data_IF_774721254792
#
_entry.id   IF_774721254792
#
_cell.length_a   1.000
_cell.length_b   1.000
_cell.length_c   1.000
_cell.angle_alpha   90.00
_cell.angle_beta   90.00
_cell.angle_gamma   90.00
#
_symmetry.space_group_name_H-M   'P 1'
#
loop_
_entity.id
_entity.type
_entity.pdbx_description
1 polymer ?
#
# COMPACT_ATOMS: atom_id res chain seq x y z
N UNK A 1 25.00 91.69 -20.78
CA UNK A 1 25.62 90.48 -21.06
C UNK A 1 24.77 89.43 -20.19
N UNK A 2 24.21 88.68 -20.38
CA UNK A 2 23.87 87.55 -18.90
C UNK A 2 24.41 86.49 -19.68
N UNK A 3 25.25 85.95 -18.49
CA UNK A 3 24.94 84.53 -18.69
C UNK A 3 24.62 83.45 -18.34
N UNK A 4 24.28 82.57 -19.15
CA UNK A 4 22.90 81.64 -19.31
C UNK A 4 23.29 80.33 -17.80
N UNK A 5 22.67 79.98 -16.59
CA UNK A 5 23.62 79.23 -15.75
C UNK A 5 22.86 77.89 -16.37
N UNK A 6 23.73 76.50 -16.77
CA UNK A 6 23.17 75.09 -16.74
C UNK A 6 22.85 74.69 -15.62
N UNK A 7 21.27 74.51 -15.86
CA UNK A 7 21.05 73.56 -14.24
C UNK A 7 21.17 72.11 -14.84
N UNK A 8 21.94 71.55 -13.92
CA UNK A 8 22.10 69.96 -13.91
C UNK A 8 21.36 68.66 -12.98
N UNK A 9 20.79 68.03 -14.30
CA UNK A 9 19.46 67.49 -13.52
C UNK A 9 20.55 66.23 -12.31
N UNK A 10 19.75 66.05 -11.36
CA UNK A 10 20.14 65.14 -10.41
C UNK A 10 20.03 63.76 -10.78
N UNK A 11 20.92 63.00 -10.71
CA UNK A 11 21.11 61.31 -11.16
C UNK A 11 20.02 61.03 -10.34
N UNK A 12 18.58 59.70 -11.47
CA UNK A 12 18.07 58.93 -11.04
C UNK A 12 18.20 57.51 -10.57
N UNK A 13 18.25 57.64 -9.15
CA UNK A 13 18.32 56.75 -8.59
C UNK A 13 17.17 55.68 -8.60
N UNK A 14 17.46 54.26 -9.87
CA UNK A 14 16.80 53.13 -9.78
C UNK A 14 16.91 52.61 -8.34
N UNK A 15 15.40 52.25 -7.84
CA UNK A 15 15.46 51.09 -6.73
C UNK A 15 16.19 49.75 -7.51
N UNK A 16 17.48 49.36 -6.69
CA UNK A 16 17.47 48.02 -6.66
C UNK A 16 16.64 47.41 -6.14
N UNK A 17 16.12 46.61 -7.51
CA UNK A 17 14.77 45.34 -7.09
C UNK A 17 15.22 44.18 -5.65
N UNK A 18 14.62 44.46 -4.93
CA UNK A 18 15.57 43.26 -3.61
C UNK A 18 15.35 42.37 -4.07
N UNK A 19 16.34 41.53 -4.15
CA UNK A 19 16.17 39.87 -4.74
C UNK A 19 15.72 38.99 -3.46
N UNK A 20 15.71 39.25 -2.45
CA UNK A 20 15.43 38.41 -1.24
C UNK A 20 14.43 37.79 -1.37
N UNK A 21 12.93 38.14 -1.69
CA UNK A 21 11.84 37.68 -2.13
C UNK A 21 11.53 36.23 -2.90
N UNK A 22 12.27 36.48 -4.06
CA UNK A 22 12.50 35.24 -5.00
C UNK A 22 13.23 34.31 -4.78
N UNK A 23 14.38 34.13 -3.85
CA UNK A 23 14.93 33.55 -3.19
C UNK A 23 14.59 32.31 -2.32
N UNK A 24 13.84 33.03 -1.48
CA UNK A 24 13.31 32.92 -0.83
C UNK A 24 11.77 31.36 -0.98
N UNK A 25 11.44 31.83 -2.09
CA UNK A 25 10.23 30.99 -3.00
C UNK A 25 10.94 30.09 -3.54
N UNK A 26 12.08 30.37 -4.02
CA UNK A 26 12.49 28.55 -4.48
C UNK A 26 13.05 28.47 -3.69
N UNK A 27 13.81 28.62 -2.68
CA UNK A 27 14.38 28.05 -1.67
C UNK A 27 13.28 26.82 -1.14
N UNK A 28 11.99 27.55 -0.51
CA UNK A 28 10.70 26.54 -0.09
C UNK A 28 10.03 25.79 -0.73
N UNK A 29 10.16 26.03 -1.94
CA UNK A 29 10.24 25.00 -3.18
C UNK A 29 10.86 24.06 -3.18
N UNK A 30 12.41 24.23 -3.70
CA UNK A 30 12.99 23.03 -3.33
C UNK A 30 13.67 21.93 -2.18
N UNK A 31 12.78 22.80 -1.12
CA UNK A 31 12.88 21.92 0.08
C UNK A 31 11.78 21.57 -0.05
N UNK A 32 10.73 21.59 -0.23
CA UNK A 32 9.61 20.90 -0.47
C UNK A 32 9.33 19.24 -1.29
N UNK A 33 10.42 19.87 -2.77
CA UNK A 33 10.20 18.91 -3.53
C UNK A 33 11.34 17.58 -2.61
N UNK A 34 12.70 18.55 -2.27
CA UNK A 34 13.54 17.12 -1.79
C UNK A 34 12.46 16.08 -0.99
N UNK A 35 12.18 17.04 0.30
CA UNK A 35 10.83 16.16 0.96
C UNK A 35 10.18 15.29 0.89
N UNK A 36 9.48 15.32 -0.49
CA UNK A 36 8.72 14.63 -1.04
C UNK A 36 9.22 13.49 -1.86
N UNK A 37 10.56 13.80 -2.33
CA UNK A 37 11.30 13.04 -3.26
C UNK A 37 12.02 11.33 -2.24
N UNK A 38 12.41 12.28 -0.74
CA UNK A 38 13.08 11.44 -0.28
C UNK A 38 11.77 10.47 0.92
N UNK A 39 10.70 11.11 0.73
CA UNK A 39 9.48 10.48 1.10
C UNK A 39 8.95 9.13 0.61
N UNK A 40 9.03 9.71 -0.53
CA UNK A 40 8.68 8.69 -1.79
C UNK A 40 9.87 7.38 -1.92
N UNK A 41 11.17 8.18 -1.63
CA UNK A 41 11.94 6.78 -1.42
C UNK A 41 12.25 6.24 -0.32
N UNK A 42 12.02 6.59 0.62
CA UNK A 42 11.74 6.19 2.43
C UNK A 42 10.85 4.86 2.32
N UNK A 43 9.93 5.24 1.61
CA UNK A 43 8.41 4.27 2.28
C UNK A 43 8.11 3.66 0.78
N UNK A 44 8.85 1.88 0.68
CA UNK A 44 8.37 0.89 -0.44
C UNK A 44 6.63 1.15 -0.75
N UNK A 45 6.40 1.25 -1.74
CA UNK A 45 5.20 0.83 -2.21
C UNK A 45 4.67 -0.42 -1.82
N UNK A 46 2.77 -0.15 -1.52
CA UNK A 46 2.66 -1.74 -0.84
C UNK A 46 2.59 -2.92 -1.59
N UNK A 47 2.56 -2.63 -3.34
CA UNK A 47 2.59 -4.04 -3.96
C UNK A 47 4.24 -4.44 -3.86
N UNK A 48 5.26 -3.85 -3.65
CA UNK A 48 6.30 -4.10 -3.11
C UNK A 48 6.54 -4.76 -1.95
N UNK A 49 6.76 -4.26 -0.84
CA UNK A 49 6.52 -4.79 0.94
C UNK A 49 5.15 -6.14 0.52
N UNK A 50 4.20 -6.21 -0.12
CA UNK A 50 3.47 -7.69 -0.28
C UNK A 50 4.15 -8.78 -0.75
N UNK A 51 5.12 -8.46 -2.14
CA UNK A 51 5.37 -9.17 -2.61
C UNK A 51 6.78 -9.82 -2.22
N UNK A 52 7.28 -8.73 -1.80
CA UNK A 52 9.03 -9.43 -0.52
C UNK A 52 8.19 -10.50 0.69
N UNK A 53 6.95 -9.74 1.08
CA UNK A 53 6.48 -10.77 2.14
C UNK A 53 5.78 -12.51 1.66
N UNK A 54 5.62 -12.26 0.20
CA UNK A 54 5.35 -13.68 -0.66
C UNK A 54 6.40 -14.30 -0.96
N UNK A 55 7.67 -13.56 -0.53
CA UNK A 55 8.96 -14.24 -1.34
C UNK A 55 9.96 -14.79 0.38
N UNK A 56 9.80 -14.25 0.86
CA UNK A 56 9.83 -14.44 2.29
C UNK A 56 9.57 -15.96 2.83
N UNK A 57 7.65 -15.72 2.68
CA UNK A 57 7.14 -16.64 3.06
C UNK A 57 7.58 -18.42 2.34
N UNK A 58 7.79 -18.42 0.86
CA UNK A 58 8.23 -19.07 0.13
C UNK A 58 9.57 -19.74 0.53
N UNK A 59 10.32 -18.51 0.89
CA UNK A 59 11.81 -18.83 0.95
C UNK A 59 11.81 -19.59 2.89
N UNK A 60 10.40 -19.81 3.57
CA UNK A 60 10.55 -19.94 5.16
C UNK A 60 11.51 -18.85 5.65
N UNK A 61 11.46 -17.79 5.37
CA UNK A 61 12.14 -16.65 6.25
C UNK A 61 10.90 -15.70 6.70
N UNK A 62 10.25 -15.83 6.56
CA UNK A 62 8.89 -15.17 6.87
C UNK A 62 7.62 -16.34 7.90
N UNK A 63 7.60 -16.53 8.80
CA UNK A 63 6.81 -17.70 9.83
C UNK A 63 5.57 -17.12 10.27
N UNK A 64 4.98 -17.87 10.44
CA UNK A 64 3.48 -17.40 11.36
C UNK A 64 3.80 -17.28 12.62
N UNK A 65 3.28 -15.82 13.15
CA UNK A 65 3.37 -15.95 14.69
C UNK A 65 2.36 -16.78 15.20
N UNK A 66 0.97 -16.76 14.88
CA UNK A 66 0.22 -18.12 15.29
C UNK A 66 -0.21 -18.94 14.19
N UNK A 67 -0.07 -20.08 15.02
CA UNK A 67 0.27 -20.99 13.90
C UNK A 67 -1.31 -22.20 14.23
N UNK A 68 -2.17 -22.53 13.10
CA UNK A 68 -3.32 -23.10 13.01
C UNK A 68 -4.14 -23.23 11.57
N UNK A 69 -5.24 -24.09 12.01
CA UNK A 69 -5.61 -24.07 10.51
C UNK A 69 -7.39 -23.46 10.88
N UNK A 70 -7.47 -23.13 12.46
CA UNK A 70 -9.26 -22.85 12.96
C UNK A 70 -8.67 -21.16 13.01
N UNK A 71 -9.36 -20.85 11.81
CA UNK A 71 -9.12 -19.52 11.26
C UNK A 71 -9.72 -18.27 12.88
N UNK A 72 -11.00 -18.92 13.50
CA UNK A 72 -11.59 -18.10 14.93
C UNK A 72 -10.52 -18.29 15.30
N UNK A 73 -9.72 -19.16 16.21
CA UNK A 73 -8.78 -19.15 16.82
C UNK A 73 -7.65 -18.18 16.75
N UNK A 74 -7.05 -18.61 15.49
CA UNK A 74 -6.12 -17.64 15.01
C UNK A 74 -6.32 -16.17 15.06
N UNK A 75 -7.67 -15.52 14.26
CA UNK A 75 -7.87 -14.23 14.34
C UNK A 75 -8.41 -14.12 15.83
N UNK A 76 -8.50 -14.44 16.83
CA UNK A 76 -8.79 -14.18 18.25
C UNK A 76 -7.36 -14.07 18.73
N UNK A 77 -6.24 -14.72 18.58
CA UNK A 77 -4.93 -14.64 19.37
C UNK A 77 -4.67 -13.44 18.48
N UNK A 78 -4.39 -13.44 17.34
CA UNK A 78 -3.87 -12.10 16.72
C UNK A 78 -5.11 -10.72 17.15
N UNK A 79 -5.87 -11.03 17.32
CA UNK A 79 -6.61 -9.60 18.38
C UNK A 79 -6.13 -9.16 19.42
N UNK A 80 -5.55 -10.65 20.50
CA UNK A 80 -5.13 -10.28 21.62
C UNK A 80 -3.70 -9.34 21.61
N UNK A 81 -2.91 -10.08 20.31
CA UNK A 81 -1.60 -9.24 20.39
C UNK A 81 -1.41 -7.99 19.53
N UNK A 82 -2.67 -7.49 19.07
CA UNK A 82 -2.42 -6.24 18.10
C UNK A 82 -3.98 -6.17 18.19
N UNK A 83 -4.75 -5.29 19.70
CA UNK A 83 -6.13 -5.08 19.66
C UNK A 83 -7.18 -3.64 18.65
N UNK A 84 -5.88 -3.37 18.09
CA UNK A 84 -5.97 -2.22 16.97
C UNK A 84 -6.48 -2.91 15.41
N UNK A 85 -6.10 -4.36 15.50
CA UNK A 85 -6.23 -4.40 14.01
C UNK A 85 -7.06 -5.65 14.33
N UNK A 86 -8.65 -5.47 13.94
CA UNK A 86 -10.18 -6.14 14.58
C UNK A 86 -10.05 -6.75 12.63
N UNK A 87 -9.00 -8.14 12.15
CA UNK A 87 -9.37 -8.66 11.09
C UNK A 87 -10.10 -9.37 10.76
N UNK A 88 -10.68 -10.03 10.51
CA UNK A 88 -11.52 -11.25 10.52
C UNK A 88 -10.15 -11.92 9.24
N UNK A 89 -9.67 -13.36 9.18
CA UNK A 89 -9.45 -13.75 8.17
C UNK A 89 -9.89 -14.58 7.26
N UNK A 90 -10.11 -14.67 6.02
CA UNK A 90 -10.99 -15.53 4.81
C UNK A 90 -11.25 -16.43 4.72
N UNK A 91 -12.22 -17.17 4.07
CA UNK A 91 -12.20 -18.23 4.30
C UNK A 91 -11.53 -19.39 2.65
N UNK A 92 -10.31 -20.13 2.53
CA UNK A 92 -10.10 -20.67 1.63
C UNK A 92 -10.32 -22.09 1.31
N UNK A 93 -11.14 -22.72 2.07
CA UNK A 93 -11.39 -23.96 2.20
C UNK A 93 -12.35 -24.57 0.83
N UNK A 94 -13.06 -24.03 0.42
CA UNK A 94 -13.79 -24.37 -0.75
C UNK A 94 -12.91 -24.42 -2.16
N UNK A 95 -12.21 -23.61 -2.53
CA UNK A 95 -10.87 -23.59 -3.01
C UNK A 95 -9.70 -24.58 -2.59
N UNK A 96 -9.39 -25.28 -1.57
CA UNK A 96 -8.73 -26.35 -1.17
C UNK A 96 -7.23 -25.92 -0.61
N UNK A 97 -7.22 -24.64 0.09
CA UNK A 97 -6.36 -23.78 0.45
C UNK A 97 -6.61 -24.18 2.37
N UNK A 98 -6.14 -24.76 2.83
CA UNK A 98 -5.54 -24.68 4.45
C UNK A 98 -4.92 -23.75 4.76
N UNK A 99 -5.23 -22.81 5.87
CA UNK A 99 -4.90 -21.75 6.59
C UNK A 99 -3.53 -22.51 7.40
N UNK A 100 -2.29 -21.96 7.51
CA UNK A 100 -1.09 -22.22 8.26
C UNK A 100 -1.04 -21.76 9.09
N UNK A 101 -1.39 -20.33 9.23
CA UNK A 101 -1.35 -19.50 10.30
C UNK A 101 -1.33 -18.08 9.77
N UNK A 102 -1.14 -17.20 11.00
CA UNK A 102 -0.52 -15.75 10.25
C UNK A 102 0.19 -15.09 11.18
N UNK A 103 0.68 -13.96 11.13
CA UNK A 103 1.04 -12.95 11.72
C UNK A 103 0.90 -11.12 11.52
N UNK A 104 1.39 -10.72 12.61
CA UNK A 104 1.14 -8.97 12.22
C UNK A 104 2.38 -8.60 11.83
N UNK A 105 2.30 -7.89 10.88
CA UNK A 105 3.14 -6.79 9.85
C UNK A 105 2.78 -5.85 10.06
N UNK A 106 3.98 -4.82 10.24
CA UNK A 106 4.28 -3.11 9.43
C UNK A 106 3.61 -3.45 8.15
N UNK A 107 2.31 -2.30 7.95
CA UNK A 107 2.36 -1.79 6.36
C UNK A 107 1.75 -0.67 6.00
N UNK A 108 3.22 -0.47 5.76
CA UNK A 108 3.53 1.62 5.48
C UNK A 108 3.52 1.76 7.56
N UNK A 109 2.97 2.57 7.73
CA UNK A 109 2.47 3.53 9.01
C UNK A 109 1.26 2.74 9.50
N UNK A 110 0.44 1.75 9.41
CA UNK A 110 -0.28 0.77 10.32
C UNK A 110 0.12 -0.22 10.41
N UNK A 111 -0.48 -1.36 11.36
CA UNK A 111 -0.38 -2.54 11.85
C UNK A 111 -1.42 -3.11 10.74
N UNK A 112 -0.51 -4.53 9.85
CA UNK A 112 -1.50 -5.19 8.83
C UNK A 112 -1.05 -6.81 9.64
N UNK A 113 -1.90 -7.51 8.80
CA UNK A 113 -2.41 -9.32 8.94
C UNK A 113 -1.80 -9.59 7.81
N UNK A 114 -0.47 -11.10 7.67
CA UNK A 114 -0.42 -11.45 6.75
C UNK A 114 -0.88 -12.77 7.31
N UNK A 115 -2.04 -13.44 6.39
CA UNK A 115 -2.52 -14.83 6.35
C UNK A 115 -1.73 -16.06 5.51
N UNK A 116 -1.35 -17.18 5.70
CA UNK A 116 -0.56 -17.72 4.80
C UNK A 116 -1.76 -18.87 4.65
N UNK A 117 -1.68 -19.54 3.53
CA UNK A 117 -2.86 -20.45 2.66
C UNK A 117 -1.99 -21.56 2.12
N UNK A 118 -1.82 -22.56 2.14
CA UNK A 118 -1.31 -23.81 1.44
C UNK A 118 -2.41 -24.80 0.75
N UNK A 119 -2.65 -25.37 -0.54
CA UNK A 119 -2.85 -26.78 -0.81
C UNK A 119 -2.31 -27.74 -0.39
N UNK A 120 -2.77 -28.72 -1.10
CA UNK A 120 -2.11 -30.48 -1.37
C UNK A 120 -0.83 -30.03 -2.29
N UNK A 121 -1.18 -29.43 -3.55
CA UNK A 121 0.32 -29.14 -4.29
C UNK A 121 1.15 -28.27 -3.36
N UNK A 122 1.01 -27.57 -2.68
CA UNK A 122 2.04 -26.88 -1.95
C UNK A 122 1.77 -25.59 -2.52
N UNK A 123 1.06 -25.53 -3.49
CA UNK A 123 0.85 -23.84 -3.84
C UNK A 123 0.61 -22.76 -2.55
N UNK A 124 1.05 -21.32 -2.88
CA UNK A 124 0.99 -20.98 -1.60
C UNK A 124 0.02 -19.90 -2.01
N UNK A 125 -0.49 -19.15 -1.11
CA UNK A 125 -1.38 -18.22 -1.36
C UNK A 125 -1.49 -16.99 0.38
N UNK A 126 -0.99 -16.03 -0.13
CA UNK A 126 -1.11 -15.22 1.03
C UNK A 126 -1.97 -14.36 1.28
N UNK A 127 -2.78 -14.12 1.81
CA UNK A 127 -3.72 -12.91 2.06
C UNK A 127 -3.30 -11.40 3.29
N UNK A 128 -3.08 -10.52 2.80
CA UNK A 128 -3.12 -9.25 3.40
C UNK A 128 -4.19 -8.46 4.04
N UNK A 129 -3.93 -7.95 5.17
CA UNK A 129 -5.58 -6.97 5.51
C UNK A 129 -4.77 -5.73 6.20
N UNK A 130 -4.79 -4.09 5.71
CA UNK A 130 -4.61 -3.18 6.19
C UNK A 130 -5.32 -2.03 6.13
N UNK A 131 -5.31 -1.19 6.97
CA UNK A 131 -6.29 0.09 6.88
C UNK A 131 -5.08 0.86 5.98
N UNK A 132 -6.63 1.67 5.23
CA UNK A 132 -5.90 2.13 3.78
C UNK A 132 -7.09 2.33 2.81
N UNK A 133 -6.46 2.57 1.60
CA UNK A 133 -7.94 2.95 0.42
C UNK A 133 -6.85 2.21 -1.11
N UNK A 134 -7.73 1.30 -1.97
CA UNK A 134 -7.18 0.96 -3.03
C UNK A 134 -6.95 2.12 -3.81
N UNK A 135 -7.39 3.30 -3.84
CA UNK A 135 -6.68 4.52 -4.96
C UNK A 135 -6.05 4.67 -4.56
N UNK A 136 -5.12 4.65 -3.41
CA UNK A 136 -3.88 5.06 -2.80
C UNK A 136 -2.34 4.15 -3.86
N UNK A 137 -2.86 2.98 -4.32
CA UNK A 137 -1.83 2.23 -4.88
C UNK A 137 -1.76 2.51 -6.68
N UNK A 138 -0.56 2.39 -6.74
CA UNK A 138 0.68 3.14 -7.95
C UNK A 138 0.17 1.81 -9.33
N UNK A 139 0.71 3.30 -10.35
CA UNK A 139 0.42 2.53 -11.83
C UNK A 139 -1.03 2.20 -12.16
N UNK A 140 -1.07 2.36 -13.58
CA UNK A 140 -2.43 2.16 -14.16
C UNK A 140 -2.94 0.70 -13.63
N UNK A 141 -4.14 0.50 -13.39
CA UNK A 141 -4.46 -0.67 -12.57
C UNK A 141 -5.53 -1.57 -13.51
N UNK A 142 -5.30 -2.62 -13.87
CA UNK A 142 -6.33 -3.47 -14.19
C UNK A 142 -7.50 -3.49 -13.09
N UNK A 143 -8.84 -3.25 -13.63
CA UNK A 143 -9.72 -3.94 -12.80
C UNK A 143 -10.42 -4.51 -13.60
N UNK A 144 -11.06 -5.37 -12.65
CA UNK A 144 -12.33 -6.24 -12.65
C UNK A 144 -13.36 -6.11 -11.72
N UNK A 145 -14.95 -6.31 -12.12
CA UNK A 145 -15.88 -5.87 -11.14
C UNK A 145 -16.75 -7.52 -11.26
N UNK A 146 -16.65 -7.62 -10.24
CA UNK A 146 -17.46 -9.13 -9.44
C UNK A 146 -18.23 -9.37 -9.00
N UNK A 147 -19.50 -9.30 -9.10
CA UNK A 147 -20.40 -9.62 -7.79
C UNK A 147 -21.12 -8.24 -7.25
N UNK A 148 -20.89 -7.23 -8.13
CA UNK A 148 -20.71 -5.83 -7.39
C UNK A 148 -19.53 -4.97 -7.06
N UNK A 149 -18.70 -6.07 -6.31
CA UNK A 149 -17.11 -5.48 -5.95
C UNK A 149 -16.47 -5.71 -6.86
N UNK A 150 -15.29 -4.24 -6.43
CA UNK A 150 -14.32 -3.77 -7.40
C UNK A 150 -13.16 -4.79 -6.81
N UNK A 151 -12.35 -5.04 -7.86
CA UNK A 151 -10.79 -5.75 -7.63
C UNK A 151 -9.80 -5.10 -8.53
N UNK A 152 -8.94 -4.78 -8.10
CA UNK A 152 -7.53 -4.01 -8.85
C UNK A 152 -6.25 -5.12 -9.07
N UNK A 153 -5.89 -5.45 -10.29
CA UNK A 153 -5.04 -6.20 -10.41
C UNK A 153 -3.77 -5.68 -10.41
N UNK A 154 -2.65 -6.17 -10.11
CA UNK A 154 -1.37 -5.95 -10.33
C UNK A 154 -0.37 -6.80 -10.62
N UNK A 155 0.49 -6.70 -11.56
CA UNK A 155 1.81 -7.44 -11.00
C UNK A 155 2.72 -7.27 -10.69
N UNK A 156 3.78 -7.67 -9.75
CA UNK A 156 5.05 -7.48 -9.54
C UNK A 156 5.66 -8.87 -9.52
N UNK A 157 6.62 -8.66 -10.48
CA UNK A 157 7.66 -9.49 -10.59
C UNK A 157 7.36 -10.73 -11.10
N UNK A 158 7.03 -12.07 -10.37
CA UNK A 158 6.39 -12.87 -11.22
C UNK A 158 4.75 -13.25 -10.04
N UNK A 159 4.53 -12.65 -8.87
CA UNK A 159 3.42 -12.61 -7.87
C UNK A 159 2.50 -11.79 -8.69
N UNK A 160 1.06 -11.80 -8.71
CA UNK A 160 0.05 -11.32 -9.05
C UNK A 160 -0.70 -10.79 -7.82
N UNK A 161 -0.62 -9.59 -7.75
CA UNK A 161 -1.90 -9.53 -6.25
C UNK A 161 -3.21 -8.65 -7.25
N UNK A 162 -3.98 -9.27 -6.14
CA UNK A 162 -5.20 -9.01 -6.01
C UNK A 162 -6.26 -8.05 -5.38
N UNK A 163 -5.99 -6.59 -5.27
CA UNK A 163 -6.94 -6.04 -4.30
C UNK A 163 -8.44 -5.77 -4.06
N UNK A 164 -8.84 -5.76 -2.88
CA UNK A 164 -10.27 -5.03 -2.99
C UNK A 164 -10.33 -4.23 -1.69
N UNK A 165 -10.84 -3.61 -1.71
CA UNK A 165 -12.02 -2.35 -0.29
C UNK A 165 -12.66 -3.63 0.43
N UNK A 166 -12.76 -3.42 1.75
CA UNK A 166 -13.86 -4.15 2.50
C UNK A 166 -13.56 -2.93 3.85
N UNK A 167 -14.90 -2.37 3.77
CA UNK A 167 -14.45 -0.76 4.43
C UNK A 167 -13.72 0.02 4.46
N UNK A 168 -13.33 0.42 5.71
CA UNK A 168 -11.57 0.89 6.20
C UNK A 168 -10.03 0.30 5.56
N UNK A 169 -10.34 -0.96 5.46
CA UNK A 169 -9.25 -2.00 5.35
C UNK A 169 -9.08 -2.56 4.06
N UNK A 170 -8.32 -2.12 3.67
CA UNK A 170 -7.49 -2.68 2.18
C UNK A 170 -7.26 -4.24 2.31
N UNK A 171 -7.99 -4.93 1.36
CA UNK A 171 -7.65 -6.86 1.42
C UNK A 171 -6.55 -6.95 0.16
N UNK A 172 -5.62 -7.99 0.37
CA UNK A 172 -4.70 -8.15 -0.62
C UNK A 172 -4.78 -9.87 -0.47
N UNK A 173 -5.06 -10.59 -1.83
CA UNK A 173 -4.47 -11.81 -2.08
C UNK A 173 -2.85 -11.69 -3.30
N UNK A 174 -2.23 -12.32 -2.74
CA UNK A 174 -1.22 -12.71 -3.39
C UNK A 174 -0.49 -14.13 -3.82
N UNK A 175 -0.26 -14.56 -4.66
CA UNK A 175 0.22 -15.54 -5.25
C UNK A 175 0.95 -15.69 -7.25
N UNK A 176 1.75 -16.48 -6.85
CA UNK A 176 2.26 -16.87 -8.45
C UNK A 176 1.41 -17.50 -9.03
N UNK A 177 0.27 -18.04 -9.21
CA UNK A 177 -0.76 -19.05 -10.17
C UNK A 177 -1.06 -17.55 -11.37
N UNK A 178 -1.51 -18.19 -12.18
CA UNK A 178 -2.73 -17.89 -13.29
C UNK A 178 -3.07 -16.26 -12.63
N UNK A 179 -3.10 -15.07 -13.08
CA UNK A 179 -4.32 -13.85 -12.57
C UNK A 179 -5.57 -13.94 -12.16
N UNK A 180 -6.00 -15.36 -13.08
CA UNK A 180 -7.12 -15.37 -13.56
C UNK A 180 -8.11 -16.62 -12.02
N UNK A 181 -6.76 -17.04 -11.76
CA UNK A 181 -6.90 -17.99 -10.62
C UNK A 181 -6.86 -17.90 -9.17
N UNK A 182 -5.97 -16.60 -9.20
CA UNK A 182 -5.91 -15.63 -7.81
C UNK A 182 -7.20 -14.37 -8.09
N UNK A 183 -7.41 -14.21 -9.04
CA UNK A 183 -8.87 -13.09 -8.56
C UNK A 183 -10.11 -14.18 -8.54
N UNK A 184 -10.37 -15.38 -8.92
CA UNK A 184 -11.24 -16.23 -8.31
C UNK A 184 -11.11 -16.43 -6.80
N UNK A 185 -10.09 -16.59 -6.44
CA UNK A 185 -9.67 -16.86 -4.53
C UNK A 185 -10.03 -15.51 -4.01
N UNK A 186 -9.78 -14.54 -4.63
CA UNK A 186 -10.12 -13.11 -4.16
C UNK A 186 -11.57 -13.12 -3.93
N UNK A 187 -12.20 -12.78 -4.80
CA UNK A 187 -13.50 -13.11 -5.37
C UNK A 187 -14.37 -14.31 -4.04
N UNK A 188 -14.04 -15.31 -3.78
CA UNK A 188 -14.29 -16.23 -3.13
C UNK A 188 -13.90 -15.87 -1.49
N UNK A 189 -13.06 -15.38 -1.04
CA UNK A 189 -12.41 -14.98 -0.25
C UNK A 189 -13.32 -13.23 -0.08
N UNK A 190 -13.89 -12.78 -0.84
CA UNK A 190 -14.57 -11.86 -0.15
C UNK A 190 -16.39 -11.96 -0.32
N UNK A 191 -16.46 -13.00 -1.04
CA UNK A 191 -18.05 -13.84 -0.17
C UNK A 191 -18.06 -14.55 1.23
N UNK A 192 -16.82 -14.68 1.62
CA UNK A 192 -16.73 -15.69 2.84
C UNK A 192 -16.69 -15.07 4.06
N UNK A 193 -16.51 -13.40 3.61
CA UNK A 193 -16.62 -12.63 4.75
C UNK A 193 -17.41 -11.52 4.93
N UNK A 194 -18.55 -11.51 3.97
CA UNK A 194 -19.49 -11.34 4.13
C UNK A 194 -20.86 -11.88 4.48
N UNK A 195 -21.08 -13.35 4.65
CA UNK A 195 -21.36 -14.44 5.15
C UNK A 195 -21.44 -14.14 7.13
N UNK A 196 -20.73 -13.83 7.14
CA UNK A 196 -20.66 -13.16 9.27
C UNK A 196 -20.99 -12.50 9.33
N UNK A 197 -21.26 -11.18 8.82
CA UNK A 197 -21.79 -10.26 9.38
C UNK A 197 -23.49 -10.31 9.42
#
# INVERSE_FOLDING_TARGET
>A
MKAAGRGALPPSSRPLANPAPILTVVAIGAIAVITAIVSILRHPAVPTVISEDYSRVAARLLLPDVQGSDRAIVSRELAARQPALRVTLPSLSGASYALEGATVRQMLDAPGVVAIYRNRALDLVIAHAYVGATADLPGPPEVRQIDGRRFVIQRKATNILVFWQDGPVVRVMTSNLPSEQVLRLAANAALSLDTKN
#
